data_IF_638587739599
#
_entry.id   IF_638587739599
#
_cell.length_a   1.000
_cell.length_b   1.000
_cell.length_c   1.000
_cell.angle_alpha   90.00
_cell.angle_beta   90.00
_cell.angle_gamma   90.00
#
_symmetry.space_group_name_H-M   'P 1'
#
loop_
_entity.id
_entity.type
_entity.pdbx_description
1 polymer ?
#
# COMPACT_ATOMS: atom_id res chain seq x y z
N UNK A 1 8.10 18.62 15.20
CA UNK A 1 7.70 17.80 14.34
C UNK A 1 6.73 17.50 13.34
N UNK A 2 5.63 19.22 12.61
CA UNK A 2 4.78 19.23 12.16
C UNK A 2 5.79 19.12 10.71
N UNK A 3 6.90 19.60 10.32
CA UNK A 3 7.37 19.18 9.14
C UNK A 3 7.79 18.15 7.90
N UNK A 4 8.37 17.62 8.95
CA UNK A 4 8.58 15.99 7.86
C UNK A 4 7.36 15.07 7.48
N UNK A 5 6.21 15.18 7.83
CA UNK A 5 5.13 14.75 7.43
C UNK A 5 4.80 15.40 6.10
N UNK A 6 4.75 16.82 6.10
CA UNK A 6 4.31 17.82 4.55
C UNK A 6 5.27 17.19 3.97
N UNK A 7 6.60 17.19 4.07
CA UNK A 7 7.59 16.93 3.00
C UNK A 7 7.27 15.75 2.60
N UNK A 8 7.03 14.58 2.79
CA UNK A 8 6.71 13.34 2.46
C UNK A 8 5.48 13.03 1.65
N UNK A 9 4.65 13.86 1.80
CA UNK A 9 3.38 13.78 1.22
C UNK A 9 3.49 14.99 -0.09
N UNK A 10 4.56 15.41 -0.21
CA UNK A 10 4.82 16.93 -0.93
C UNK A 10 5.95 15.70 -2.14
N UNK A 11 6.44 15.08 -1.59
CA UNK A 11 7.33 13.92 -2.16
C UNK A 11 6.69 12.77 -3.51
N UNK A 12 6.01 12.25 -2.65
CA UNK A 12 4.34 11.85 -3.43
C UNK A 12 3.81 12.54 -4.36
N UNK A 13 3.55 13.40 -4.01
CA UNK A 13 2.68 13.99 -5.49
C UNK A 13 3.63 14.76 -6.58
N UNK A 14 4.87 14.83 -6.34
CA UNK A 14 6.43 15.34 -7.02
C UNK A 14 6.58 14.42 -8.02
N UNK A 15 6.87 12.74 -7.57
CA UNK A 15 6.86 11.64 -8.12
C UNK A 15 5.97 11.26 -9.08
N UNK A 16 4.75 11.35 -8.02
CA UNK A 16 3.11 11.39 -9.17
C UNK A 16 3.20 12.06 -10.38
N UNK A 17 3.76 13.16 -9.98
CA UNK A 17 4.05 14.30 -11.33
C UNK A 17 4.83 14.25 -12.60
N UNK A 18 6.11 14.06 -11.98
CA UNK A 18 7.10 13.69 -12.26
C UNK A 18 7.48 12.14 -13.56
N UNK A 19 6.22 10.98 -13.07
CA UNK A 19 5.87 9.89 -13.54
C UNK A 19 5.37 10.38 -14.85
N UNK A 20 3.94 10.86 -14.62
CA UNK A 20 3.44 11.48 -16.04
C UNK A 20 3.72 11.80 -16.96
N UNK A 21 4.45 12.97 -16.71
CA UNK A 21 5.70 13.58 -17.87
C UNK A 21 6.32 12.76 -18.25
N UNK A 22 7.40 12.13 -17.78
CA UNK A 22 8.56 11.43 -18.34
C UNK A 22 7.78 9.69 -18.82
N UNK A 23 6.98 9.07 -18.91
CA UNK A 23 6.72 7.78 -19.18
C UNK A 23 6.43 7.99 -20.79
N UNK A 24 6.39 9.05 -21.59
CA UNK A 24 5.98 9.24 -22.77
C UNK A 24 7.19 9.43 -23.64
N UNK A 25 8.68 9.38 -22.72
CA UNK A 25 9.94 9.16 -23.43
C UNK A 25 10.61 8.18 -23.48
N UNK A 26 9.72 7.09 -22.60
CA UNK A 26 9.98 5.69 -22.77
C UNK A 26 9.35 4.99 -23.33
N UNK A 27 8.89 4.36 -25.02
CA UNK A 27 8.43 3.96 -25.57
C UNK A 27 8.45 2.52 -25.43
N UNK A 28 9.64 1.92 -25.27
CA UNK A 28 9.49 0.49 -24.84
C UNK A 28 8.95 0.07 -23.56
N UNK A 29 9.01 1.10 -22.57
CA UNK A 29 7.96 0.48 -21.52
C UNK A 29 6.75 0.86 -21.65
N UNK A 30 6.08 1.89 -22.90
CA UNK A 30 5.07 1.86 -22.88
C UNK A 30 4.36 0.83 -23.84
N UNK A 31 5.03 0.25 -24.72
CA UNK A 31 4.50 -0.85 -25.37
C UNK A 31 4.58 -2.33 -24.39
N UNK A 32 5.40 -2.33 -23.45
CA UNK A 32 5.50 -3.62 -22.44
C UNK A 32 3.79 -3.53 -21.98
N UNK A 33 4.11 -2.74 -21.03
CA UNK A 33 2.63 -2.04 -20.87
C UNK A 33 1.70 -2.05 -22.03
N UNK A 34 1.14 -1.75 -22.90
CA UNK A 34 0.01 -2.33 -23.88
C UNK A 34 0.04 -3.25 -24.38
N UNK A 35 1.33 -4.07 -24.61
CA UNK A 35 1.18 -5.74 -24.82
C UNK A 35 0.60 -6.63 -24.03
N UNK A 36 1.20 -6.06 -22.36
CA UNK A 36 0.67 -6.90 -21.34
C UNK A 36 -1.08 -7.11 -21.07
N UNK A 37 -1.35 -5.23 -21.00
CA UNK A 37 -2.77 -5.52 -21.08
C UNK A 37 -3.91 -5.61 -22.53
N UNK A 38 -3.25 -6.18 -24.02
CA UNK A 38 -3.55 -6.34 -24.96
C UNK A 38 -4.19 -4.97 -25.48
N UNK A 39 -3.41 -3.87 -24.99
CA UNK A 39 -3.85 -2.57 -25.73
C UNK A 39 -3.40 -2.30 -27.19
N UNK A 40 -4.17 -2.03 -28.05
CA UNK A 40 -3.91 -1.83 -29.45
C UNK A 40 -3.93 0.06 -29.73
N UNK A 41 -4.23 0.66 -28.74
CA UNK A 41 -4.46 1.97 -29.02
C UNK A 41 -3.00 2.40 -28.69
N UNK A 42 -2.87 3.62 -29.58
CA UNK A 42 -2.07 4.30 -29.01
C UNK A 42 -1.79 5.16 -27.60
N UNK A 43 -0.74 5.53 -27.31
CA UNK A 43 -0.50 6.32 -26.09
C UNK A 43 -1.01 7.73 -26.39
N UNK A 44 -1.67 8.34 -25.22
CA UNK A 44 -2.24 9.66 -25.63
C UNK A 44 -1.34 10.32 -24.46
N UNK A 45 -2.07 10.35 -23.45
CA UNK A 45 -1.30 11.20 -22.15
C UNK A 45 -1.35 10.10 -21.00
N UNK A 46 -0.54 10.46 -19.89
CA UNK A 46 -0.74 10.22 -18.41
C UNK A 46 -1.41 11.87 -17.85
N UNK A 47 -2.48 11.12 -17.39
CA UNK A 47 -3.53 12.03 -16.29
C UNK A 47 -3.24 11.71 -15.13
N UNK A 48 -3.57 12.55 -14.23
CA UNK A 48 -4.19 12.49 -12.52
C UNK A 48 -4.83 11.42 -12.00
N UNK A 49 -5.24 10.85 -11.46
CA UNK A 49 -6.10 9.89 -10.89
C UNK A 49 -7.03 10.27 -10.49
N UNK A 50 -8.81 9.83 -10.61
CA UNK A 50 -9.81 10.49 -10.74
C UNK A 50 -9.86 11.23 -9.17
N UNK A 51 -11.08 11.77 -9.47
CA UNK A 51 -10.64 12.82 -7.57
C UNK A 51 -11.42 12.28 -6.88
N UNK A 52 -12.30 10.97 -7.25
CA UNK A 52 -13.34 10.08 -6.22
C UNK A 52 -12.14 9.30 -5.48
N UNK A 53 -11.02 9.52 -5.10
CA UNK A 53 -10.56 8.68 -4.21
C UNK A 53 -10.34 7.25 -4.42
N UNK A 54 -10.09 6.99 -5.36
CA UNK A 54 -9.36 5.71 -6.61
C UNK A 54 -7.82 5.62 -6.40
N UNK A 55 -7.47 4.51 -5.49
CA UNK A 55 -6.15 3.57 -5.64
C UNK A 55 -5.19 4.21 -6.27
N UNK A 56 -5.73 4.97 -7.70
CA UNK A 56 -4.63 5.47 -8.99
C UNK A 56 -4.27 6.42 -8.69
N UNK A 57 -2.92 6.62 -8.71
CA UNK A 57 -2.15 7.93 -8.09
C UNK A 57 -2.45 8.82 -9.83
N UNK A 58 -2.13 7.95 -10.75
CA UNK A 58 -2.09 8.54 -12.08
C UNK A 58 -2.88 7.41 -13.05
N UNK A 59 -3.41 7.93 -14.39
CA UNK A 59 -3.79 7.32 -15.34
C UNK A 59 -3.08 7.29 -16.62
N UNK A 60 -2.59 6.01 -17.34
CA UNK A 60 -1.90 5.92 -18.99
C UNK A 60 -3.05 5.26 -19.60
N UNK A 61 -3.36 6.80 -20.75
CA UNK A 61 -4.49 6.77 -21.11
C UNK A 61 -3.90 6.27 -22.71
N UNK A 62 -4.98 5.46 -23.67
CA UNK A 62 -4.40 5.29 -24.53
C UNK A 62 -5.59 5.79 -25.38
N UNK A 63 -5.50 5.67 -27.15
CA UNK A 63 -6.78 5.94 -28.16
C UNK A 63 -7.75 4.43 -27.74
N UNK A 64 -8.88 4.68 -28.33
CA UNK A 64 -9.81 3.42 -28.15
C UNK A 64 -10.82 3.29 -26.84
N UNK A 65 -10.20 4.52 -25.83
CA UNK A 65 -10.43 4.58 -24.84
C UNK A 65 -10.23 3.69 -23.11
N UNK A 66 -9.19 2.98 -23.66
CA UNK A 66 -7.99 1.98 -22.57
C UNK A 66 -7.48 2.52 -22.11
N UNK A 67 -7.44 2.58 -20.29
CA UNK A 67 -6.68 2.97 -19.62
C UNK A 67 -6.05 1.52 -18.65
N UNK A 68 -4.78 2.42 -18.40
CA UNK A 68 -3.97 1.50 -17.39
C UNK A 68 -4.19 2.58 -16.15
N UNK A 69 -4.51 2.11 -15.13
CA UNK A 69 -4.10 3.01 -13.40
C UNK A 69 -2.52 2.94 -12.72
N UNK A 70 -1.87 3.93 -12.79
CA UNK A 70 -0.96 3.20 -11.87
C UNK A 70 -0.59 4.01 -10.20
N UNK A 71 -0.72 2.23 -9.33
CA UNK A 71 -0.58 3.46 -8.23
C UNK A 71 0.84 3.71 -8.12
N UNK A 72 1.80 4.63 -6.82
CA UNK A 72 2.99 5.13 -7.28
C UNK A 72 3.56 4.99 -5.73
N UNK A 73 4.50 4.46 -5.58
CA UNK A 73 5.11 4.59 -4.51
C UNK A 73 6.65 5.03 -4.54
N UNK A 74 7.04 6.13 -3.90
CA UNK A 74 8.68 6.64 -3.80
C UNK A 74 9.31 6.52 -2.49
N UNK A 75 10.46 5.54 -2.69
CA UNK A 75 11.11 5.26 -1.94
C UNK A 75 12.41 5.75 -1.65
N UNK A 76 13.00 5.71 -0.54
CA UNK A 76 14.96 5.51 -0.56
C UNK A 76 15.40 4.39 0.26
N UNK A 77 16.58 4.20 -0.12
CA UNK A 77 17.40 2.83 -0.01
C UNK A 77 17.13 2.63 1.93
N UNK A 78 17.28 4.30 2.46
CA UNK A 78 17.12 3.54 3.96
C UNK A 78 16.25 3.72 4.52
N UNK A 79 15.04 3.78 3.73
CA UNK A 79 13.46 4.23 4.85
C UNK A 79 13.00 3.56 3.25
N UNK A 80 12.79 2.12 2.93
CA UNK A 80 11.51 1.72 1.90
C UNK A 80 10.47 0.89 2.81
N UNK A 81 9.69 1.44 3.38
CA UNK A 81 8.88 0.80 4.10
C UNK A 81 7.40 1.74 3.67
N UNK A 82 6.67 1.83 3.10
CA UNK A 82 5.76 2.42 2.50
C UNK A 82 4.39 2.17 2.65
N UNK A 83 3.41 3.20 3.38
CA UNK A 83 2.27 2.83 3.30
C UNK A 83 1.56 2.48 2.42
N UNK A 84 0.82 1.15 2.23
CA UNK A 84 -0.27 0.78 1.07
C UNK A 84 -1.47 1.19 1.41
N UNK A 85 -2.23 1.18 2.56
CA UNK A 85 -3.82 1.81 3.30
C UNK A 85 -3.33 1.91 4.17
N UNK A 86 -4.85 2.66 4.81
CA UNK A 86 -4.83 3.07 6.52
C UNK A 86 -6.37 3.08 7.12
N UNK A 87 -7.01 2.84 7.32
CA UNK A 87 -8.40 2.84 7.90
C UNK A 87 -8.27 2.94 9.69
N UNK A 88 -10.05 3.13 10.32
CA UNK A 88 -10.39 2.57 11.27
C UNK A 88 -10.47 1.31 11.64
N UNK A 89 -10.00 0.66 12.99
CA UNK A 89 -10.24 -0.62 13.23
C UNK A 89 -11.46 -1.05 12.96
N UNK A 90 -12.69 -0.05 13.25
CA UNK A 90 -14.30 -0.49 12.88
C UNK A 90 -14.16 -0.55 11.15
N UNK A 91 -13.85 0.31 10.54
CA UNK A 91 -13.62 0.16 9.04
C UNK A 91 -13.59 -0.74 8.57
N UNK A 92 -12.18 -1.51 9.32
CA UNK A 92 -11.08 -2.59 8.55
C UNK A 92 -12.17 -3.95 8.97
N UNK A 93 -12.89 -4.11 10.50
CA UNK A 93 -13.64 -5.20 10.66
C UNK A 93 -14.53 -4.62 9.46
N UNK A 94 -15.32 -3.61 8.93
CA UNK A 94 -16.50 -3.84 8.66
C UNK A 94 -15.98 -4.43 6.87
N UNK A 95 -14.90 -4.01 6.61
CA UNK A 95 -14.85 -4.51 5.06
C UNK A 95 -14.51 -6.27 5.05
N UNK A 96 -13.62 -6.95 6.39
CA UNK A 96 -13.65 -7.83 6.04
C UNK A 96 -15.10 -8.91 6.66
N UNK A 97 -15.89 -8.10 7.36
CA UNK A 97 -16.99 -9.23 8.02
C UNK A 97 -16.71 -9.19 9.40
N UNK A 98 -15.57 -8.76 9.97
CA UNK A 98 -15.41 -9.56 11.18
C UNK A 98 -16.69 -9.03 12.12
N UNK A 99 -17.09 -9.53 12.73
CA UNK A 99 -18.25 -9.61 13.96
C UNK A 99 -18.08 -8.63 15.05
N UNK A 100 -18.45 -8.03 16.09
CA UNK A 100 -18.93 -7.09 16.78
C UNK A 100 -17.67 -7.26 18.02
N UNK A 101 -17.80 -8.98 18.64
CA UNK A 101 -16.80 -9.56 19.64
C UNK A 101 -14.89 -9.61 18.91
N UNK A 102 -14.82 -9.88 17.71
CA UNK A 102 -13.85 -9.55 16.78
C UNK A 102 -13.77 -7.90 16.92
N UNK A 103 -14.18 -7.29 16.72
CA UNK A 103 -13.89 -5.84 16.50
C UNK A 103 -13.54 -5.42 17.68
N UNK A 104 -14.37 -5.48 18.97
CA UNK A 104 -13.93 -4.78 20.24
C UNK A 104 -12.98 -5.52 20.81
N UNK A 105 -12.50 -6.39 20.68
CA UNK A 105 -10.89 -7.48 20.85
C UNK A 105 -9.66 -6.81 20.11
N UNK A 106 -10.37 -6.53 18.59
CA UNK A 106 -9.06 -5.63 18.27
C UNK A 106 -8.63 -4.00 18.36
N UNK A 107 -10.05 -3.65 18.82
CA UNK A 107 -9.80 -2.01 19.74
C UNK A 107 -9.41 -2.35 20.56
N UNK A 108 -9.85 -3.41 21.58
CA UNK A 108 -9.39 -3.19 23.11
C UNK A 108 -7.52 -3.67 22.44
N UNK A 109 -7.16 -4.78 21.53
CA UNK A 109 -5.84 -4.74 21.56
C UNK A 109 -4.41 -3.46 21.15
N UNK A 110 -5.32 -2.61 19.93
CA UNK A 110 -4.92 -1.72 19.67
C UNK A 110 -4.61 -0.43 20.78
N UNK A 111 -5.93 -0.15 21.49
CA UNK A 111 -5.37 0.67 23.01
C UNK A 111 -4.40 0.26 23.53
N UNK A 112 -4.56 -0.63 23.98
CA UNK A 112 -3.55 -1.97 25.00
C UNK A 112 -1.72 -1.44 24.18
N UNK A 113 -1.79 -1.89 22.75
CA UNK A 113 -0.48 -1.17 22.21
C UNK A 113 -0.44 0.31 22.18
N UNK A 114 -1.44 1.42 22.37
CA UNK A 114 -1.17 2.58 22.40
C UNK A 114 -0.55 3.06 23.72
N UNK A 115 -0.67 2.49 24.61
CA UNK A 115 -0.22 2.79 26.21
C UNK A 115 1.11 2.30 26.69
N UNK A 116 1.48 1.29 26.15
CA UNK A 116 2.75 0.36 25.85
C UNK A 116 2.87 -0.34 24.51
N UNK A 117 4.45 0.63 23.74
CA UNK A 117 4.47 0.51 22.26
C UNK A 117 5.64 -0.91 22.31
N UNK A 118 6.05 -1.51 23.62
CA UNK A 118 6.97 -2.14 23.37
C UNK A 118 6.16 -3.92 23.55
N UNK A 119 5.09 -3.80 24.04
CA UNK A 119 3.93 -5.19 24.40
C UNK A 119 3.71 -5.36 22.95
N UNK A 120 3.24 -6.51 22.21
CA UNK A 120 3.08 -6.97 21.06
C UNK A 120 1.79 -6.47 21.16
N UNK A 121 1.32 -6.03 19.97
CA UNK A 121 -0.08 -6.08 19.28
C UNK A 121 -0.97 -7.29 19.46
N UNK A 122 -0.47 -8.32 19.35
CA UNK A 122 -0.96 -9.55 19.73
C UNK A 122 -0.32 -10.31 20.02
N UNK A 123 -0.60 -10.95 21.53
CA UNK A 123 0.03 -11.69 22.53
C UNK A 123 -0.56 -13.21 22.22
N UNK A 124 0.52 -14.04 22.92
CA UNK A 124 -0.15 -15.56 22.63
C UNK A 124 -1.55 -16.23 22.60
N UNK A 125 -2.54 -15.50 23.58
CA UNK A 125 -3.44 -15.45 23.51
C UNK A 125 -4.41 -15.09 22.59
N UNK A 126 -4.25 -14.13 22.35
CA UNK A 126 -4.77 -12.82 20.97
C UNK A 126 -4.25 -14.12 19.74
N UNK A 127 -2.89 -14.56 19.55
CA UNK A 127 -2.67 -15.09 18.72
C UNK A 127 -3.63 -16.18 18.10
N UNK A 128 -3.74 -17.01 19.26
CA UNK A 128 -4.63 -18.00 19.26
C UNK A 128 -6.12 -17.66 18.48
N UNK A 129 -6.47 -16.90 18.76
CA UNK A 129 -7.58 -16.14 18.12
C UNK A 129 -7.77 -15.54 16.96
N UNK A 130 -7.20 -14.73 16.70
CA UNK A 130 -6.40 -14.28 15.31
C UNK A 130 -6.16 -15.18 14.40
N UNK A 131 -5.03 -15.96 14.48
CA UNK A 131 -4.42 -16.34 13.26
C UNK A 131 -5.19 -16.87 12.20
N UNK A 132 -6.15 -18.10 12.76
CA UNK A 132 -7.14 -18.63 11.40
C UNK A 132 -7.82 -17.49 10.63
N UNK A 133 -8.25 -16.51 11.44
CA UNK A 133 -9.36 -15.17 11.39
C UNK A 133 -8.69 -14.70 9.94
N UNK A 134 -6.95 -14.08 10.07
CA UNK A 134 -6.26 -13.79 9.25
C UNK A 134 -5.71 -14.25 8.38
N UNK A 135 -5.31 -15.47 8.59
CA UNK A 135 -4.92 -16.40 7.50
C UNK A 135 -6.37 -16.47 6.62
N UNK A 136 -7.90 -16.86 6.81
CA UNK A 136 -8.44 -17.25 5.95
C UNK A 136 -8.68 -15.84 5.28
N UNK A 137 -8.26 -14.46 5.70
CA UNK A 137 -8.73 -13.17 4.99
C UNK A 137 -7.60 -12.28 4.27
N UNK A 138 -6.13 -13.29 4.56
CA UNK A 138 -5.02 -12.79 3.99
C UNK A 138 -5.33 -12.33 2.20
N UNK A 139 -5.60 -12.78 1.43
CA UNK A 139 -5.59 -12.62 0.01
C UNK A 139 -6.07 -11.39 0.06
N UNK A 140 -7.75 -11.34 0.64
CA UNK A 140 -8.43 -10.37 0.51
C UNK A 140 -7.99 -8.54 1.29
N UNK A 141 -7.07 -9.36 1.95
CA UNK A 141 -6.19 -8.01 3.35
C UNK A 141 -5.23 -7.20 2.25
N UNK A 142 -4.57 -8.37 1.57
CA UNK A 142 -3.37 -8.14 0.13
C UNK A 142 -4.15 -7.25 -0.52
N UNK A 143 -5.11 -7.83 -1.64
CA UNK A 143 -5.93 -7.24 -2.30
C UNK A 143 -6.25 -5.58 -2.37
N UNK A 144 -7.24 -5.44 -0.55
CA UNK A 144 -7.35 -4.38 0.02
C UNK A 144 -6.47 -3.20 0.25
N UNK A 145 -4.70 -4.02 0.47
CA UNK A 145 -3.75 -3.41 0.06
C UNK A 145 -3.25 -2.35 -0.64
N UNK A 146 -3.01 -3.26 -1.58
CA UNK A 146 -2.62 -2.93 -3.30
C UNK A 146 -3.64 -2.25 -4.28
N UNK A 147 -5.06 -2.68 -4.52
CA UNK A 147 -6.00 -2.50 -5.56
C UNK A 147 -7.07 -2.77 -4.76
N UNK A 148 -7.81 -1.76 -5.83
CA UNK A 148 -9.40 -2.37 -6.00
C UNK A 148 -9.82 -2.58 -7.41
N UNK A 149 -8.61 -2.38 -8.36
CA UNK A 149 -9.28 -3.40 -9.90
C UNK A 149 -8.01 -3.85 -10.11
N UNK A 150 -7.43 -5.15 -9.79
CA UNK A 150 -5.96 -5.32 -9.98
C UNK A 150 -5.97 -5.69 -11.57
N UNK A 151 -6.92 -6.03 -12.50
CA UNK A 151 -6.42 -6.53 -13.69
C UNK A 151 -5.90 -5.22 -14.94
N UNK A 152 -6.38 -4.18 -14.47
CA UNK A 152 -5.77 -2.84 -14.97
C UNK A 152 -5.29 -2.04 -14.20
N UNK A 153 -4.24 -2.51 -13.09
CA UNK A 153 -3.40 -1.47 -12.92
C UNK A 153 -2.16 -2.31 -12.52
N UNK A 154 -1.39 -1.18 -12.42
CA UNK A 154 0.21 -1.69 -11.96
C UNK A 154 0.61 -0.67 -10.81
N UNK A 155 1.93 -1.32 -10.20
CA UNK A 155 2.26 -1.10 -9.52
C UNK A 155 3.67 -0.09 -9.69
N UNK A 156 4.01 1.04 -9.57
CA UNK A 156 5.37 2.08 -9.77
C UNK A 156 6.06 2.52 -8.82
N UNK A 157 7.09 2.14 -8.50
CA UNK A 157 8.11 1.96 -7.61
C UNK A 157 9.19 3.08 -7.96
N UNK A 158 9.22 4.40 -7.48
CA UNK A 158 9.93 5.11 -7.54
C UNK A 158 11.43 5.35 -6.55
N UNK A 159 12.62 5.05 -7.18
CA UNK A 159 13.71 5.29 -6.16
C UNK A 159 14.26 6.65 -6.28
N UNK A 160 14.46 6.91 -5.10
CA UNK A 160 14.66 8.54 -5.13
C UNK A 160 16.46 8.66 -4.57
N UNK A 161 17.00 7.79 -4.47
CA UNK A 161 18.56 7.66 -4.40
C UNK A 161 18.83 7.57 -6.15
N UNK A 162 18.44 6.36 -6.92
CA UNK A 162 18.91 6.07 -7.94
C UNK A 162 18.50 7.26 -9.15
N UNK A 163 17.22 7.41 -8.67
CA UNK A 163 16.38 8.22 -9.78
C UNK A 163 15.56 7.04 -10.97
N UNK A 164 15.21 5.81 -10.61
CA UNK A 164 15.02 4.74 -11.28
C UNK A 164 13.36 4.20 -10.87
N UNK A 165 12.42 5.00 -12.17
CA UNK A 165 11.66 3.89 -11.74
C UNK A 165 10.92 2.45 -12.18
N UNK A 166 10.68 1.60 -11.82
CA UNK A 166 9.99 0.48 -11.68
C UNK A 166 9.02 -0.27 -11.63
N UNK A 167 8.07 -0.97 -12.94
CA UNK A 167 7.19 -0.99 -13.22
C UNK A 167 6.47 -2.30 -13.34
N UNK A 168 5.59 -2.24 -12.65
CA UNK A 168 5.17 -4.17 -12.39
C UNK A 168 3.47 -4.58 -12.69
N UNK A 169 2.94 -5.16 -13.17
CA UNK A 169 1.42 -5.17 -13.52
C UNK A 169 0.72 -5.72 -11.87
N UNK A 170 -0.21 -5.19 -11.34
CA UNK A 170 -0.57 -5.57 -10.34
C UNK A 170 -1.08 -6.73 -9.60
N UNK A 171 -1.80 -7.22 -10.63
CA UNK A 171 -2.65 -8.76 -10.92
C UNK A 171 -1.14 -9.73 -10.85
N UNK A 172 -0.22 -9.20 -11.04
CA UNK A 172 0.87 -10.41 -11.22
C UNK A 172 1.74 -10.52 -10.36
N UNK A 173 1.63 -9.21 -9.50
CA UNK A 173 2.42 -8.69 -8.35
C UNK A 173 1.70 -9.63 -6.92
N UNK A 174 0.17 -9.01 -7.24
CA UNK A 174 -0.35 -9.93 -5.84
C UNK A 174 -0.95 -11.32 -6.24
N UNK A 175 -0.47 -11.87 -7.52
CA UNK A 175 -0.60 -13.59 -7.23
C UNK A 175 1.00 -14.20 -7.17
N UNK A 176 2.02 -13.61 -6.73
CA UNK A 176 3.22 -13.52 -6.89
C UNK A 176 3.25 -13.79 -4.93
N UNK A 177 2.77 -12.73 -4.61
CA UNK A 177 2.79 -13.02 -2.85
C UNK A 177 2.60 -13.65 -2.18
N UNK A 178 3.04 -14.17 -0.83
CA UNK A 178 2.50 -15.35 -0.55
C UNK A 178 1.88 -14.73 0.92
N UNK A 179 0.64 -15.77 1.05
CA UNK A 179 -0.43 -15.57 2.14
C UNK A 179 -0.06 -15.93 3.24
N UNK A 180 1.16 -16.34 3.79
CA UNK A 180 1.68 -16.80 4.95
C UNK A 180 1.45 -15.60 6.28
N UNK A 181 1.10 -16.42 7.32
CA UNK A 181 1.37 -15.11 8.12
C UNK A 181 2.13 -15.50 9.19
N UNK A 182 2.65 -14.63 9.80
CA UNK A 182 3.96 -14.58 10.95
C UNK A 182 3.30 -13.20 11.43
N UNK A 183 3.43 -13.77 12.70
CA UNK A 183 3.09 -12.49 14.04
C UNK A 183 4.75 -11.62 14.42
N UNK A 184 4.32 -10.61 15.13
CA UNK A 184 5.40 -9.51 15.38
C UNK A 184 4.90 -8.92 16.16
N UNK A 185 5.59 -8.01 17.29
CA UNK A 185 5.77 -7.01 17.98
C UNK A 185 4.91 -6.24 17.76
N UNK A 186 4.91 -5.81 16.08
CA UNK A 186 3.74 -4.28 16.10
C UNK A 186 2.45 -5.15 15.08
N UNK A 187 2.31 -6.41 14.92
CA UNK A 187 1.01 -6.82 14.41
C UNK A 187 1.48 -7.94 13.54
N UNK A 188 1.48 -8.45 12.41
CA UNK A 188 1.61 -9.26 11.75
C UNK A 188 2.03 -9.04 10.15
N UNK A 189 3.10 -10.01 9.56
CA UNK A 189 3.32 -9.78 8.34
C UNK A 189 2.41 -11.13 7.26
N UNK A 190 2.07 -10.40 6.24
CA UNK A 190 1.74 -11.14 5.19
C UNK A 190 2.89 -11.56 4.38
N UNK A 191 3.40 -13.26 4.11
CA UNK A 191 4.68 -12.88 3.60
C UNK A 191 5.78 -12.19 4.01
N UNK A 192 6.75 -11.80 3.00
CA UNK A 192 7.60 -11.47 3.24
C UNK A 192 7.82 -10.03 3.12
N UNK A 193 6.54 -9.56 2.49
CA UNK A 193 6.66 -7.97 2.04
C UNK A 193 5.88 -7.63 2.42
N UNK A 194 4.44 -7.74 3.28
CA UNK A 194 3.47 -7.14 3.46
C UNK A 194 3.22 -6.82 5.27
N UNK A 195 3.61 -5.47 5.74
CA UNK A 195 2.94 -5.84 7.36
C UNK A 195 1.79 -4.95 7.84
N UNK A 196 1.23 -5.79 8.69
CA UNK A 196 -0.13 -5.22 9.00
C UNK A 196 0.65 -5.09 10.65
N UNK A 197 0.15 -3.56 10.87
CA UNK A 197 0.37 -2.81 12.27
C UNK A 197 -0.44 -1.60 12.59
N UNK A 198 -0.86 -1.10 14.18
CA UNK A 198 -0.79 0.12 14.67
C UNK A 198 -0.24 0.72 13.24
N UNK A 199 -0.63 2.00 13.84
CA UNK A 199 -0.66 3.49 12.82
C UNK A 199 0.81 3.80 13.96
N UNK A 200 0.20 4.55 14.51
CA UNK A 200 1.28 4.72 15.87
C UNK A 200 1.61 6.34 15.75
N UNK A 201 2.01 7.10 16.64
CA UNK A 201 2.60 8.50 16.01
C UNK A 201 1.09 9.68 16.44
N UNK A 202 1.43 10.95 16.49
CA UNK A 202 0.24 11.74 16.60
C UNK A 202 -0.16 12.62 14.86
N UNK A 203 -1.24 12.48 15.43
CA UNK A 203 -2.16 12.79 13.75
C UNK A 203 -2.54 14.18 14.15
N UNK A 204 -3.20 14.87 13.10
CA UNK A 204 -3.56 16.10 12.94
C UNK A 204 -4.52 16.70 14.78
N UNK A 205 -5.54 15.75 14.78
CA UNK A 205 -6.26 15.49 15.89
C UNK A 205 -5.56 15.28 17.27
N UNK A 206 -4.04 14.96 17.45
CA UNK A 206 -3.80 14.59 18.38
C UNK A 206 -3.74 15.49 19.74
N UNK A 207 -4.12 16.63 19.16
CA UNK A 207 -4.30 17.92 20.32
C UNK A 207 -5.46 17.85 20.81
N UNK A 208 -6.47 17.27 20.36
CA UNK A 208 -7.89 16.67 20.87
C UNK A 208 -8.97 15.42 21.38
N UNK A 209 -8.27 15.07 20.90
CA UNK A 209 -8.11 13.09 21.33
C UNK A 209 -7.19 12.49 21.80
N UNK A 210 -7.59 12.09 23.23
CA UNK A 210 -6.30 11.15 23.81
C UNK A 210 -5.62 9.94 23.14
N UNK A 211 -4.50 9.64 23.65
CA UNK A 211 -3.89 8.52 22.54
C UNK A 211 -4.45 7.33 22.96
N UNK A 212 -5.06 7.05 23.69
CA UNK A 212 -5.55 6.23 24.57
C UNK A 212 -6.96 5.36 24.31
N UNK A 213 -7.71 7.13 23.16
CA UNK A 213 -8.68 6.87 22.92
C UNK A 213 -9.11 5.48 21.34
N UNK A 214 -9.83 5.05 21.04
CA UNK A 214 -9.70 4.39 19.88
C UNK A 214 -10.04 4.82 18.64
N UNK A 215 -10.63 6.29 18.94
CA UNK A 215 -10.56 7.54 17.73
C UNK A 215 -9.61 8.17 17.37
N UNK A 216 -8.74 7.99 18.33
CA UNK A 216 -7.13 8.82 18.38
C UNK A 216 -6.97 8.55 16.79
N UNK A 217 -6.18 9.46 15.66
CA UNK A 217 -5.63 8.90 15.02
C UNK A 217 -4.43 7.84 14.86
N UNK A 218 -3.82 7.84 15.44
CA UNK A 218 -2.44 6.80 15.83
C UNK A 218 -3.34 5.77 16.30
N UNK A 219 -4.35 5.25 16.28
CA UNK A 219 -5.27 4.41 16.73
C UNK A 219 -5.37 3.70 15.37
N UNK A 220 -5.61 3.91 14.45
CA UNK A 220 -5.86 3.26 13.22
C UNK A 220 -5.00 2.14 12.77
N UNK A 221 -5.19 1.13 11.94
CA UNK A 221 -4.32 0.15 11.30
C UNK A 221 -4.33 0.45 10.20
N UNK A 222 -2.89 -0.27 9.38
CA UNK A 222 -2.27 0.29 8.44
C UNK A 222 -1.92 -0.81 7.79
N UNK A 223 -1.46 -0.97 6.42
CA UNK A 223 -0.59 -1.78 5.69
C UNK A 223 0.35 -1.04 5.25
N UNK A 224 1.58 -1.77 5.59
CA UNK A 224 2.86 -1.45 4.78
C UNK A 224 3.75 -2.35 3.70
N UNK A 225 4.12 -1.77 3.20
CA UNK A 225 5.09 -2.20 2.37
C UNK A 225 6.35 -2.34 2.09
N UNK A 226 7.09 -3.58 2.41
CA UNK A 226 8.47 -3.39 2.87
C UNK A 226 9.73 -3.40 1.34
N UNK A 227 9.54 -2.62 0.18
CA UNK A 227 9.52 -2.25 -0.76
C UNK A 227 11.02 -2.84 -1.27
N UNK A 228 11.90 -2.75 -0.79
CA UNK A 228 13.24 -4.08 -0.96
C UNK A 228 13.03 -5.52 -1.44
N UNK A 229 12.40 -6.33 -0.27
CA UNK A 229 11.69 -7.34 -0.30
C UNK A 229 11.18 -7.61 -1.62
N UNK A 230 9.94 -6.69 -1.66
CA UNK A 230 9.35 -6.81 -2.78
C UNK A 230 9.90 -6.48 -4.30
N UNK A 231 10.51 -6.21 -4.22
CA UNK A 231 11.49 -5.33 -5.86
C UNK A 231 11.99 -6.89 -6.21
N UNK A 232 13.07 -7.41 -5.21
CA UNK A 232 13.44 -8.78 -5.18
C UNK A 232 12.49 -9.80 -5.43
N UNK A 233 11.36 -9.64 -5.48
CA UNK A 233 10.01 -10.98 -5.31
C UNK A 233 10.04 -10.28 -7.05
N UNK A 234 9.51 -9.60 -7.33
CA UNK A 234 8.54 -9.12 -8.57
C UNK A 234 9.81 -8.94 -9.75
N UNK A 235 11.17 -9.34 -9.27
CA UNK A 235 12.06 -8.83 -10.43
C UNK A 235 11.46 -10.00 -11.96
N UNK A 236 11.17 -11.05 -11.92
CA UNK A 236 10.53 -11.97 -13.24
C UNK A 236 9.30 -11.65 -13.56
N UNK A 237 8.80 -10.63 -13.35
CA UNK A 237 7.55 -10.27 -13.63
C UNK A 237 7.40 -8.84 -14.36
N UNK A 238 8.72 -8.04 -14.00
CA UNK A 238 9.19 -6.41 -14.16
C UNK A 238 8.41 -5.97 -15.59
N UNK A 239 7.43 -5.18 -15.78
CA UNK A 239 7.04 -4.70 -17.14
C UNK A 239 8.19 -3.58 -18.18
N UNK A 240 9.07 -3.26 -16.61
CA UNK A 240 10.10 -2.24 -17.79
C UNK A 240 10.58 -1.41 -16.50
N UNK A 241 11.44 -0.64 -16.72
CA UNK A 241 12.50 0.62 -15.56
C UNK A 241 13.09 1.53 -16.44
N UNK A 242 13.02 2.43 -16.04
CA UNK A 242 13.90 3.91 -16.43
C UNK A 242 14.04 4.96 -15.54
N UNK A 243 15.14 5.28 -15.99
CA UNK A 243 16.08 6.39 -15.14
C UNK A 243 15.36 7.82 -15.45
N UNK A 244 15.31 8.87 -14.55
CA UNK A 244 14.88 10.21 -14.99
C UNK A 244 16.60 10.86 -14.74
#
# INVERSE_FOLDING_TARGET
MAGENNRNAYVGRNVETLFRNSINDYPSVLNNIKKHFGINGEFLNASGGGIYGDKADARINFAGGHYVDANIKAYKNISAFNQLTRTTVSNFCKIFSFNDDIKADLESLVVAKSKDTANPLFDDKAIMRWEGLIKEKAKSILIWGFSNKPSREIIVLFDRDDYIFRIYPMAAALNKLSTKIEFTIGGFNIGDCVSFQRKGGNGSLSKTTSKYDIKHPGNNVQLKLKIHKFIKLMEGIKLGEYSI
#
